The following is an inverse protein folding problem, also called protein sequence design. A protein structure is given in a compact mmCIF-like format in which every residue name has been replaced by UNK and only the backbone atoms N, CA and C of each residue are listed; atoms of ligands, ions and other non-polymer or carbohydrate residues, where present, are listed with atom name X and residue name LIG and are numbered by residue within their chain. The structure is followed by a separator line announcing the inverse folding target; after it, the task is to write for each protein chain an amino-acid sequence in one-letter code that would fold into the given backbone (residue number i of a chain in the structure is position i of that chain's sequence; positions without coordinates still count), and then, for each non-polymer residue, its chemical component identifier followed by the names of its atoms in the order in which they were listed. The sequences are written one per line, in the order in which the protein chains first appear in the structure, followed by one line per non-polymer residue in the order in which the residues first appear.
data_IF_425767995682
#
_entry.id   IF_425767995682
#
_cell.length_a   1.000
_cell.length_b   1.000
_cell.length_c   1.000
_cell.angle_alpha   90.00
_cell.angle_beta   90.00
_cell.angle_gamma   90.00
#
_symmetry.space_group_name_H-M   'P 1'
#
loop_
_entity.id
_entity.type
_entity.pdbx_description
1 polymer ?
#
# COMPACT_ATOMS: atom_id res chain seq x y z
N UNK A 1 -3.90 -44.09 0.50
CA UNK A 1 -3.08 -43.08 1.29
C UNK A 1 -3.47 -42.33 1.40
N UNK A 2 -4.50 -41.55 2.17
CA UNK A 2 -5.34 -40.12 1.92
C UNK A 2 -4.23 -39.01 2.74
N UNK A 3 -3.61 -38.53 1.69
CA UNK A 3 -2.70 -37.06 2.33
C UNK A 3 -3.77 -35.86 2.57
N UNK A 4 -3.49 -35.43 3.75
CA UNK A 4 -4.54 -34.42 4.55
C UNK A 4 -4.55 -33.29 3.88
N UNK A 5 -5.95 -33.27 3.80
CA UNK A 5 -6.50 -31.78 3.28
C UNK A 5 -6.14 -30.46 4.67
N UNK A 6 -5.23 -30.63 5.06
CA UNK A 6 -4.63 -29.60 6.10
C UNK A 6 -3.11 -29.10 6.23
N UNK A 7 -3.28 -27.75 5.85
CA UNK A 7 -2.12 -26.91 6.13
C UNK A 7 -1.60 -26.21 4.86
N UNK A 8 -2.57 -25.55 3.58
CA UNK A 8 -2.22 -24.74 2.92
C UNK A 8 -3.20 -23.64 3.71
N UNK A 9 -2.75 -22.89 4.86
CA UNK A 9 -2.64 -21.66 5.49
C UNK A 9 -1.97 -20.91 5.12
N UNK A 10 -0.90 -20.75 3.83
CA UNK A 10 -0.34 -19.96 3.27
C UNK A 10 -1.41 -18.88 2.34
N UNK A 11 -1.70 -17.94 3.56
CA UNK A 11 -2.23 -16.66 2.88
C UNK A 11 -1.00 -15.99 1.96
N UNK A 12 -1.63 -16.38 0.68
CA UNK A 12 -0.25 -15.92 -0.27
C UNK A 12 -0.20 -14.58 -0.31
N UNK A 13 0.74 -13.94 0.45
CA UNK A 13 0.63 -12.84 0.30
C UNK A 13 0.86 -12.44 -1.09
N UNK A 14 0.12 -12.34 -2.06
CA UNK A 14 0.80 -12.51 -3.26
C UNK A 14 0.42 -11.16 -3.74
N UNK A 15 0.82 -10.04 -3.08
CA UNK A 15 0.76 -8.48 -3.63
C UNK A 15 -0.82 -8.62 -4.53
N UNK A 16 -1.71 -8.87 -3.70
CA UNK A 16 -2.84 -8.47 -4.03
C UNK A 16 -3.50 -7.13 -3.22
N UNK A 17 -4.14 -6.34 -4.26
CA UNK A 17 -4.71 -5.26 -3.62
C UNK A 17 -5.45 -4.92 -2.73
N UNK A 18 -6.22 -6.40 -2.15
CA UNK A 18 -7.27 -6.89 -1.62
C UNK A 18 -6.88 -7.33 0.02
N UNK A 19 -5.82 -7.23 -0.35
CA UNK A 19 -4.92 -7.69 1.47
C UNK A 19 -4.66 -6.65 2.30
N UNK A 20 -5.21 -6.43 2.89
CA UNK A 20 -5.59 -4.83 4.27
C UNK A 20 -5.41 -5.23 5.21
N UNK A 21 -4.03 -5.03 6.23
CA UNK A 21 -2.93 -4.12 5.82
C UNK A 21 -2.46 -4.86 4.93
N UNK A 22 -1.92 -3.89 3.92
CA UNK A 22 -0.70 -4.69 3.32
C UNK A 22 0.86 -4.80 3.80
N UNK A 23 2.13 -5.28 3.17
CA UNK A 23 3.02 -5.75 4.01
C UNK A 23 3.70 -4.52 3.85
N UNK A 24 4.60 -3.67 4.79
CA UNK A 24 5.42 -2.87 4.11
C UNK A 24 6.53 -2.84 2.98
N UNK A 25 6.78 -4.15 3.19
CA UNK A 25 8.15 -4.47 2.04
C UNK A 25 7.34 -3.99 0.69
N UNK A 26 5.89 -4.78 0.35
CA UNK A 26 5.19 -4.43 -0.71
C UNK A 26 4.62 -3.15 -0.92
N UNK A 27 5.08 -2.08 -0.01
CA UNK A 27 4.19 -0.48 -0.85
C UNK A 27 6.01 0.17 -0.52
N UNK A 28 7.25 -0.32 0.12
CA UNK A 28 8.61 0.22 -0.92
C UNK A 28 8.57 -0.38 -1.44
N UNK A 29 8.93 -1.40 -2.60
CA UNK A 29 9.12 -1.97 -3.55
C UNK A 29 8.34 -1.21 -4.77
N UNK A 30 6.70 -1.13 -4.71
CA UNK A 30 6.49 -0.45 -5.73
C UNK A 30 6.71 1.21 -5.26
N UNK A 31 7.14 2.40 -4.51
CA UNK A 31 7.44 3.50 -3.96
C UNK A 31 8.98 3.80 -5.19
N UNK A 32 9.89 2.41 -4.87
CA UNK A 32 11.32 2.42 -5.13
C UNK A 32 10.99 2.39 -6.94
N UNK A 33 10.11 1.25 -7.32
CA UNK A 33 9.50 1.37 -8.41
C UNK A 33 9.10 2.71 -9.68
N UNK A 34 8.74 3.57 -8.76
CA UNK A 34 8.28 5.22 -8.99
C UNK A 34 9.01 5.93 -8.89
N UNK A 35 10.69 5.36 -8.47
CA UNK A 35 11.53 6.61 -8.42
C UNK A 35 11.11 7.29 -7.37
N UNK A 36 10.27 6.82 -6.13
CA UNK A 36 10.35 7.78 -4.89
C UNK A 36 10.52 7.12 -3.95
N UNK A 37 11.17 8.31 -2.66
CA UNK A 37 11.66 8.16 -1.88
C UNK A 37 10.68 6.93 -0.43
N UNK A 38 11.82 5.83 0.33
CA UNK A 38 11.40 5.18 0.75
C UNK A 38 10.60 5.75 2.38
N UNK A 39 11.13 7.09 2.46
CA UNK A 39 10.62 8.06 3.33
C UNK A 39 8.74 7.85 3.29
N UNK A 40 8.75 8.03 1.70
CA UNK A 40 7.53 8.62 1.42
C UNK A 40 6.76 7.10 2.09
N UNK A 41 7.44 6.32 1.43
CA UNK A 41 6.97 4.84 1.65
C UNK A 41 5.94 4.14 2.99
N UNK A 42 6.98 5.06 3.72
CA UNK A 42 6.67 5.02 5.19
C UNK A 42 5.72 5.75 5.61
N UNK A 43 5.46 7.11 5.22
CA UNK A 43 4.71 7.89 5.57
C UNK A 43 3.20 7.67 4.95
N UNK A 44 3.28 6.76 4.01
CA UNK A 44 2.04 6.47 3.37
C UNK A 44 1.57 5.47 4.69
N UNK A 45 2.28 4.21 5.04
CA UNK A 45 1.80 2.72 5.69
C UNK A 45 1.51 3.34 7.07
N UNK A 46 1.84 4.51 7.55
CA UNK A 46 1.94 4.90 8.90
C UNK A 46 0.84 5.81 9.36
N UNK A 47 0.48 6.74 8.02
CA UNK A 47 -0.92 7.16 7.53
C UNK A 47 -1.84 6.26 7.98
N UNK A 48 -2.05 5.37 7.12
CA UNK A 48 -3.13 4.22 7.41
C UNK A 48 -3.09 3.29 7.85
N UNK A 49 -2.03 2.77 8.55
CA UNK A 49 -1.99 2.46 9.78
C UNK A 49 -2.42 3.29 11.32
N UNK A 50 -2.67 4.11 11.50
CA UNK A 50 -2.86 5.03 12.45
C UNK A 50 -4.69 4.78 12.55
N UNK A 51 -4.86 5.31 11.06
CA UNK A 51 -6.56 5.44 10.31
C UNK A 51 -6.92 3.64 10.49
N UNK A 52 -6.26 2.61 11.01
CA UNK A 52 -7.04 1.46 10.75
C UNK A 52 -7.17 1.13 9.07
N UNK A 53 -6.82 1.45 8.03
CA UNK A 53 -6.79 1.01 6.70
C UNK A 53 -8.11 1.93 6.40
N UNK A 54 -9.06 2.58 6.88
CA UNK A 54 -10.20 2.90 6.68
C UNK A 54 -10.26 4.35 6.43
N UNK A 55 -11.10 4.55 5.21
CA UNK A 55 -11.93 5.93 4.74
C UNK A 55 -11.98 6.61 6.14
N UNK A 56 -12.39 7.87 5.53
CA UNK A 56 -12.58 8.54 6.72
C UNK A 56 -13.92 8.82 6.83
N UNK A 57 -15.10 7.62 5.58
CA UNK A 57 -16.47 7.49 6.00
C UNK A 57 -16.82 6.20 7.00
N UNK A 58 -15.42 5.73 7.11
CA UNK A 58 -15.44 4.69 8.62
C UNK A 58 -15.52 3.10 7.51
N UNK A 59 -15.41 3.10 6.05
CA UNK A 59 -15.38 2.09 5.20
C UNK A 59 -14.12 1.40 5.01
N UNK A 60 -13.70 0.00 5.08
CA UNK A 60 -12.76 -0.59 5.21
C UNK A 60 -11.91 0.05 3.77
N UNK A 61 -10.47 -0.14 3.43
CA UNK A 61 -9.89 0.33 2.17
C UNK A 61 -9.79 -1.27 1.70
N UNK A 62 -10.61 -1.58 0.73
CA UNK A 62 -10.35 -2.35 0.00
C UNK A 62 -9.15 -2.83 -1.34
N UNK A 63 -9.15 -1.60 -1.60
CA UNK A 63 -7.79 -1.65 -2.99
C UNK A 63 -6.62 -0.71 -1.57
N UNK A 64 -5.94 -1.18 -1.70
CA UNK A 64 -4.95 -0.08 -0.52
C UNK A 64 -4.00 0.88 -1.81
N UNK A 65 -3.66 -0.57 -3.18
CA UNK A 65 -2.39 -0.12 -4.60
C UNK A 65 -3.25 1.00 -4.90
N UNK A 66 -5.02 1.12 -5.17
CA UNK A 66 -5.38 2.30 -5.65
C UNK A 66 -5.34 3.67 -4.65
N UNK A 67 -5.24 3.55 -3.57
CA UNK A 67 -5.24 4.45 -2.64
C UNK A 67 -3.50 5.28 -2.79
N UNK A 68 -2.44 3.85 -2.75
CA UNK A 68 -1.05 4.06 -2.94
C UNK A 68 -1.13 4.97 -4.19
N UNK A 69 -1.86 4.44 -5.59
CA UNK A 69 -1.69 5.17 -6.89
C UNK A 69 -1.96 6.99 -6.77
N UNK A 70 -2.90 7.26 -6.17
CA UNK A 70 -3.71 8.43 -5.93
C UNK A 70 -2.39 8.99 -4.67
N UNK A 71 -2.32 8.55 -3.79
CA UNK A 71 -1.08 9.09 -2.67
C UNK A 71 -0.03 9.44 -3.94
N UNK A 72 0.74 8.93 -4.78
CA UNK A 72 2.06 8.85 -5.64
C UNK A 72 1.47 9.81 -7.11
N UNK A 73 0.23 9.79 -7.34
CA UNK A 73 -0.09 11.43 -8.27
C UNK A 73 0.00 12.20 -7.64
N UNK A 74 -0.50 12.78 -6.37
CA UNK A 74 -0.92 13.89 -5.45
C UNK A 74 0.78 14.79 -5.45
N UNK A 75 1.78 13.43 -4.47
CA UNK A 75 3.12 13.71 -4.61
C UNK A 75 4.01 14.02 -5.71
N UNK A 76 4.23 13.62 -6.97
CA UNK A 76 3.96 13.61 -8.22
C UNK A 76 3.48 15.21 -8.43
N UNK A 77 2.84 15.47 -8.35
CA UNK A 77 1.76 16.59 -8.54
C UNK A 77 2.25 17.59 -7.70
N UNK A 78 2.44 17.76 -6.75
CA UNK A 78 3.20 18.54 -5.47
C UNK A 78 4.44 19.09 -6.19
N UNK A 79 5.08 17.89 -6.52
CA UNK A 79 6.56 18.22 -6.59
C UNK A 79 6.68 19.06 -7.94
N UNK A 80 5.78 18.98 -8.40
CA UNK A 80 5.74 19.69 -10.21
C UNK A 80 5.42 21.10 -9.90
N UNK A 81 5.00 21.54 -8.39
CA UNK A 81 4.41 22.68 -7.96
C UNK A 81 5.34 23.49 -8.00
N UNK A 82 7.25 22.91 -6.91
CA UNK A 82 7.91 23.58 -6.95
C UNK A 82 9.09 23.85 -7.79
N UNK A 83 9.03 23.20 -8.76
CA UNK A 83 10.05 23.10 -10.48
C UNK A 83 9.43 24.77 -11.09
N UNK A 84 8.59 25.53 -9.95
CA UNK A 84 8.55 26.78 -11.03
C UNK A 84 8.98 28.45 -10.46
N UNK A 85 10.27 28.21 -9.40
CA UNK A 85 10.22 28.96 -8.99
C UNK A 85 12.02 29.17 -9.21
#
# INVERSE_FOLDING_TARGET
MEYKKSELNHKSNLGFSNEVPPLLAHVKIIFDQQELEEKEAFLFFTHFQKNGWQTKTGVPIKNWKYILDQWIWDLKKDRRKWKKF
#
